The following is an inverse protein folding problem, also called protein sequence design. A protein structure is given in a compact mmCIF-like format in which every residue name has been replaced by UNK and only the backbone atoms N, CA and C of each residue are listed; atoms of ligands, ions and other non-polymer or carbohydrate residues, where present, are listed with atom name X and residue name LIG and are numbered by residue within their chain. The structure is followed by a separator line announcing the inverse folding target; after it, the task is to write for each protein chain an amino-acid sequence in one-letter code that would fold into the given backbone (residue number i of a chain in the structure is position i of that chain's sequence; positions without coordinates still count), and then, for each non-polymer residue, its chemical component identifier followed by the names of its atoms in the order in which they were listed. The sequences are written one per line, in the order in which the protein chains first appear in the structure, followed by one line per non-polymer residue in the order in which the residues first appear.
data_IF_695143024760
#
_entry.id   IF_695143024760
#
_cell.length_a   1.000
_cell.length_b   1.000
_cell.length_c   1.000
_cell.angle_alpha   90.00
_cell.angle_beta   90.00
_cell.angle_gamma   90.00
#
_symmetry.space_group_name_H-M   'P 1'
#
loop_
_entity.id
_entity.type
_entity.pdbx_description
1 polymer ?
#
# COMPACT_ATOMS: atom_id res chain seq x y z
N UNK A 1 12.74 16.95 -27.40
CA UNK A 1 11.57 16.32 -28.20
C UNK A 1 12.01 16.65 -29.66
N UNK A 2 11.66 15.54 -30.52
CA UNK A 2 12.41 16.28 -31.96
C UNK A 2 11.13 16.80 -32.79
N UNK A 3 10.21 17.67 -31.86
CA UNK A 3 9.20 18.33 -32.96
C UNK A 3 8.51 19.15 -31.68
N UNK A 4 8.61 20.52 -32.08
CA UNK A 4 7.68 21.51 -31.05
C UNK A 4 6.08 21.18 -30.81
N UNK A 5 5.61 20.04 -31.91
CA UNK A 5 4.25 19.99 -31.73
C UNK A 5 4.19 18.59 -30.22
N UNK A 6 4.57 17.48 -30.94
CA UNK A 6 5.15 16.78 -29.20
C UNK A 6 5.06 17.43 -28.19
N UNK A 7 6.31 18.86 -27.85
CA UNK A 7 6.19 19.09 -26.84
C UNK A 7 5.27 19.93 -26.32
N UNK A 8 4.42 20.21 -27.32
CA UNK A 8 2.88 20.99 -26.35
C UNK A 8 1.96 20.08 -26.56
N UNK A 9 1.85 18.53 -26.82
CA UNK A 9 0.79 17.64 -26.46
C UNK A 9 1.39 17.21 -25.72
N UNK A 10 2.91 16.65 -24.95
CA UNK A 10 2.88 16.83 -23.53
C UNK A 10 2.57 17.42 -23.02
N UNK A 11 2.82 18.49 -22.77
CA UNK A 11 2.45 19.52 -21.99
C UNK A 11 1.17 19.60 -21.49
N UNK A 12 0.02 19.53 -22.37
CA UNK A 12 -1.38 19.41 -22.37
C UNK A 12 -1.68 17.74 -21.39
N UNK A 13 -0.60 16.82 -22.00
CA UNK A 13 -1.22 15.39 -20.89
C UNK A 13 -0.76 15.81 -19.93
N UNK A 14 0.10 16.70 -19.16
CA UNK A 14 0.71 16.90 -17.70
C UNK A 14 -0.33 17.51 -17.28
N UNK A 15 -0.67 18.71 -18.42
CA UNK A 15 -2.16 19.65 -17.66
C UNK A 15 -3.29 19.05 -17.23
N UNK A 16 -3.74 17.87 -18.24
CA UNK A 16 -4.38 16.95 -17.83
C UNK A 16 -4.58 16.04 -16.60
N UNK A 17 -3.28 15.71 -16.05
CA UNK A 17 -3.10 15.20 -14.81
C UNK A 17 -3.23 15.74 -13.30
N UNK A 18 -3.22 17.06 -13.72
CA UNK A 18 -2.87 18.13 -12.65
C UNK A 18 -4.41 18.62 -12.07
N UNK A 19 -4.74 18.00 -10.96
CA UNK A 19 -5.59 18.79 -10.68
C UNK A 19 -6.47 20.21 -10.02
N UNK A 20 -5.29 20.78 -9.53
CA UNK A 20 -5.37 22.25 -9.00
C UNK A 20 -4.31 23.35 -9.60
N UNK A 21 -3.31 22.91 -10.54
CA UNK A 21 -2.44 23.77 -10.95
C UNK A 21 -2.48 23.55 -12.92
N UNK A 22 -1.95 24.42 -13.15
CA UNK A 22 -2.20 24.34 -14.75
C UNK A 22 -0.75 25.22 -15.28
N UNK A 23 0.38 24.67 -15.76
CA UNK A 23 1.45 25.17 -16.66
C UNK A 23 1.08 26.14 -17.41
N UNK A 24 1.26 26.88 -17.64
CA UNK A 24 1.22 27.95 -18.27
C UNK A 24 2.09 27.49 -19.58
N UNK A 25 2.52 27.47 -21.31
CA UNK A 25 3.89 27.67 -21.68
C UNK A 25 4.01 28.80 -21.81
N UNK A 26 5.85 29.31 -21.17
CA UNK A 26 6.28 30.61 -21.55
C UNK A 26 7.26 30.56 -22.71
N UNK A 27 8.05 29.51 -22.67
CA UNK A 27 9.34 29.44 -23.19
C UNK A 27 9.28 28.48 -24.14
N UNK A 28 10.06 28.24 -25.37
CA UNK A 28 10.03 27.19 -26.41
C UNK A 28 11.85 26.97 -26.53
N UNK A 29 12.48 26.48 -25.93
CA UNK A 29 14.11 26.21 -26.24
C UNK A 29 14.01 25.00 -27.19
N UNK A 30 14.82 25.01 -28.20
CA UNK A 30 15.26 24.82 -29.16
C UNK A 30 16.75 24.52 -28.82
N UNK A 31 17.26 23.54 -28.27
CA UNK A 31 18.69 22.91 -27.69
C UNK A 31 19.00 21.66 -28.52
N UNK A 32 20.61 21.58 -29.42
CA UNK A 32 20.83 20.73 -30.03
C UNK A 32 21.69 19.31 -28.78
N UNK A 33 21.36 18.55 -28.72
CA UNK A 33 22.03 17.10 -27.93
C UNK A 33 23.26 16.74 -28.38
N UNK A 34 23.98 16.36 -27.32
CA UNK A 34 25.17 15.60 -27.95
C UNK A 34 25.79 14.98 -29.52
N UNK A 35 24.46 14.02 -29.54
CA UNK A 35 24.37 13.66 -30.86
C UNK A 35 23.35 14.22 -31.73
N UNK A 36 23.97 15.85 -32.28
CA UNK A 36 23.39 16.38 -33.07
C UNK A 36 21.98 16.29 -32.99
N UNK A 37 21.43 16.14 -32.67
CA UNK A 37 19.41 16.06 -32.59
C UNK A 37 19.06 16.85 -32.14
N UNK A 38 18.18 18.02 -32.86
CA UNK A 38 17.34 19.15 -32.01
C UNK A 38 16.38 18.49 -30.92
N UNK A 39 16.14 18.91 -29.46
CA UNK A 39 15.65 18.61 -28.54
C UNK A 39 14.95 20.38 -28.48
N UNK A 40 13.39 20.17 -28.31
CA UNK A 40 12.70 21.27 -27.94
C UNK A 40 12.60 20.81 -26.64
N UNK A 41 12.36 22.14 -25.45
CA UNK A 41 12.15 21.89 -24.27
C UNK A 41 11.38 22.99 -24.07
N UNK A 42 10.38 22.75 -22.63
CA UNK A 42 9.10 24.00 -22.71
C UNK A 42 9.57 24.67 -21.23
N UNK A 43 9.49 25.78 -20.97
CA UNK A 43 9.92 26.65 -19.46
C UNK A 43 8.23 27.02 -19.58
N UNK A 44 7.50 26.92 -18.17
CA UNK A 44 6.60 27.27 -17.76
C UNK A 44 6.28 27.23 -16.30
N UNK A 45 5.53 28.30 -16.01
CA UNK A 45 4.83 28.91 -14.87
C UNK A 45 3.77 28.10 -14.31
N UNK A 46 3.60 27.18 -13.21
CA UNK A 46 2.46 26.95 -12.66
C UNK A 46 1.30 28.25 -12.61
N UNK A 47 0.40 28.45 -12.69
CA UNK A 47 -0.85 28.77 -12.12
C UNK A 47 -1.87 27.88 -11.93
N UNK A 48 -2.12 28.64 -10.18
CA UNK A 48 -3.11 27.52 -9.98
C UNK A 48 -4.92 27.99 -10.53
N UNK A 49 -5.47 27.09 -10.69
CA UNK A 49 -7.15 26.86 -10.86
C UNK A 49 -7.45 27.76 -10.11
N UNK A 50 -7.73 29.14 -9.59
CA UNK A 50 -8.50 29.51 -8.49
C UNK A 50 -10.02 29.02 -8.29
N UNK A 51 -10.74 29.05 -9.75
CA UNK A 51 -12.31 28.58 -9.66
C UNK A 51 -12.44 26.60 -9.09
N UNK A 52 -11.61 25.99 -9.24
CA UNK A 52 -11.72 24.40 -9.02
C UNK A 52 -11.14 24.84 -7.73
N UNK A 53 -9.93 25.14 -7.55
CA UNK A 53 -9.29 25.45 -5.26
C UNK A 53 -10.98 25.76 -4.77
N UNK A 54 -11.56 27.02 -4.96
CA UNK A 54 -12.76 27.46 -4.49
C UNK A 54 -14.18 25.95 -4.09
N UNK A 55 -14.26 26.06 -5.50
CA UNK A 55 -15.29 24.40 -5.43
C UNK A 55 -14.46 23.72 -4.33
N UNK A 56 -13.48 23.02 -5.03
CA UNK A 56 -13.16 21.68 -3.98
C UNK A 56 -13.14 22.46 -2.62
N UNK A 57 -12.85 23.92 -2.17
CA UNK A 57 -12.95 24.48 -0.95
C UNK A 57 -14.27 24.55 -0.11
N UNK A 58 -14.92 24.73 -1.35
CA UNK A 58 -16.50 24.27 -0.27
C UNK A 58 -17.12 23.18 -0.51
N UNK A 59 -16.84 22.33 -0.88
CA UNK A 59 -17.52 21.08 -1.03
C UNK A 59 -16.35 20.31 -0.11
N UNK A 60 -15.07 20.69 0.45
CA UNK A 60 -14.32 20.41 1.80
C UNK A 60 -14.81 21.05 2.81
N UNK A 61 -16.55 19.66 3.38
CA UNK A 61 -17.12 20.23 4.59
C UNK A 61 -16.10 20.85 5.89
N UNK A 62 -16.40 21.65 6.81
CA UNK A 62 -15.77 22.28 7.81
C UNK A 62 -15.91 20.81 8.81
N UNK A 63 -14.66 20.18 9.87
CA UNK A 63 -14.93 19.56 10.74
C UNK A 63 -14.38 19.77 12.04
N UNK A 64 -14.98 19.83 13.16
CA UNK A 64 -14.09 20.23 14.16
C UNK A 64 -13.41 18.71 15.12
N UNK A 65 -11.58 19.44 14.86
CA UNK A 65 -11.38 18.60 16.28
C UNK A 65 -11.09 19.11 17.46
N UNK A 66 -11.37 18.50 17.98
CA UNK A 66 -11.13 18.49 20.05
C UNK A 66 -9.99 17.64 20.51
N UNK A 67 -9.26 17.98 20.50
CA UNK A 67 -7.58 17.37 21.50
C UNK A 67 -7.93 17.74 23.06
N UNK A 68 -7.15 17.07 23.81
CA UNK A 68 -6.95 17.39 25.19
C UNK A 68 -5.29 17.47 25.49
N UNK A 69 -4.86 17.79 24.57
CA UNK A 69 -3.35 18.38 24.26
C UNK A 69 -3.40 20.01 24.66
N UNK A 70 -3.34 20.27 25.61
CA UNK A 70 -3.56 22.06 25.78
C UNK A 70 -1.97 22.35 26.24
N UNK A 71 -1.22 21.65 26.78
CA UNK A 71 0.44 22.25 26.91
C UNK A 71 0.95 22.44 25.43
N UNK A 72 1.54 23.83 25.57
CA UNK A 72 2.57 24.75 24.33
C UNK A 72 3.44 23.25 23.74
N UNK A 73 4.01 22.63 24.34
CA UNK A 73 4.95 21.60 24.21
C UNK A 73 4.87 20.34 23.63
N UNK A 74 3.39 19.92 23.97
CA UNK A 74 2.84 18.98 23.49
C UNK A 74 1.72 19.29 22.29
N UNK A 75 1.74 20.37 21.87
CA UNK A 75 0.80 21.04 21.42
C UNK A 75 1.24 20.68 19.63
N UNK A 76 0.86 19.79 18.78
CA UNK A 76 0.91 18.90 17.37
C UNK A 76 0.30 20.37 16.44
N UNK A 77 1.31 20.50 15.62
CA UNK A 77 1.00 21.53 14.20
C UNK A 77 -0.59 21.20 13.79
N UNK A 78 -1.00 21.80 13.05
CA UNK A 78 -2.67 21.87 12.69
C UNK A 78 -2.93 20.65 11.78
N UNK A 79 -1.96 20.67 10.90
CA UNK A 79 -1.59 19.37 10.09
C UNK A 79 -1.57 18.22 10.29
N UNK A 80 0.05 18.28 11.65
CA UNK A 80 0.02 16.82 12.21
C UNK A 80 -1.17 16.12 12.81
N UNK A 81 -2.17 16.91 13.44
CA UNK A 81 -3.53 17.02 14.14
C UNK A 81 -4.31 16.37 12.86
N UNK A 82 -4.37 16.77 11.98
CA UNK A 82 -5.24 16.33 10.85
C UNK A 82 -4.72 15.59 10.05
N UNK A 83 -3.55 14.76 10.44
CA UNK A 83 -3.16 13.82 9.87
C UNK A 83 -3.25 12.57 10.62
N UNK A 84 -3.12 12.91 11.74
CA UNK A 84 -3.08 11.82 13.09
C UNK A 84 -4.69 11.11 13.07
N UNK A 85 -5.54 12.34 13.08
CA UNK A 85 -7.25 12.08 13.48
C UNK A 85 -7.44 11.38 11.71
N UNK A 86 -6.54 11.61 10.98
CA UNK A 86 -7.03 10.80 9.52
C UNK A 86 -6.80 9.26 9.68
N UNK A 87 -5.57 8.92 10.32
CA UNK A 87 -4.94 7.74 10.44
C UNK A 87 -5.92 6.56 11.21
N UNK A 88 -6.76 7.67 11.97
CA UNK A 88 -7.35 6.51 12.86
C UNK A 88 -8.13 5.78 12.28
N UNK A 89 -8.87 6.28 10.62
CA UNK A 89 -9.65 5.13 10.15
C UNK A 89 -8.90 4.00 9.30
N UNK A 90 -7.81 3.74 9.86
CA UNK A 90 -6.92 2.61 9.62
C UNK A 90 -7.33 1.53 10.38
N UNK A 91 -8.03 1.74 11.71
CA UNK A 91 -8.68 0.86 12.20
C UNK A 91 -9.59 -0.35 11.79
N UNK A 92 -10.70 0.95 11.55
CA UNK A 92 -12.19 0.62 10.35
C UNK A 92 -12.05 -0.10 9.50
N UNK A 93 -10.75 -0.10 8.99
CA UNK A 93 -10.50 -0.67 7.64
C UNK A 93 -9.66 -2.28 7.90
N UNK A 94 -9.25 -2.25 9.31
CA UNK A 94 -8.88 -3.39 9.67
C UNK A 94 -10.37 -3.91 10.23
N UNK A 95 -11.83 -3.87 10.97
CA UNK A 95 -13.12 -4.44 11.26
C UNK A 95 -13.38 -4.78 10.08
N UNK A 96 -13.36 -4.67 9.14
CA UNK A 96 -13.53 -4.80 7.90
C UNK A 96 -13.11 -6.47 7.26
N UNK A 97 -11.71 -6.43 7.80
CA UNK A 97 -11.25 -7.75 7.69
C UNK A 97 -11.85 -9.06 8.71
N UNK A 98 -12.45 -8.65 9.85
CA UNK A 98 -12.90 -9.55 10.60
C UNK A 98 -14.07 -10.04 10.41
N UNK A 99 -15.08 -8.78 9.35
CA UNK A 99 -16.50 -9.07 8.67
C UNK A 99 -16.25 -9.80 7.27
N UNK A 100 -15.32 -10.02 7.11
CA UNK A 100 -15.14 -10.63 5.61
C UNK A 100 -15.71 -11.74 5.68
N UNK A 101 -16.58 -12.22 4.69
CA UNK A 101 -17.11 -14.24 4.85
C UNK A 101 -15.91 -15.01 4.96
N UNK A 102 -14.64 -14.91 3.97
CA UNK A 102 -13.51 -15.70 4.40
C UNK A 102 -13.74 -16.18 5.52
N UNK A 103 -13.41 -15.55 6.27
CA UNK A 103 -13.02 -15.12 8.01
C UNK A 103 -14.18 -16.52 8.53
N UNK A 104 -15.17 -16.90 7.94
CA UNK A 104 -16.06 -18.12 8.67
C UNK A 104 -17.50 -17.12 10.00
N UNK A 105 -16.80 -15.68 9.85
CA UNK A 105 -17.53 -15.47 10.73
C UNK A 105 -19.38 -15.82 10.30
N UNK A 106 -19.74 -15.85 9.04
CA UNK A 106 -21.02 -16.11 8.76
C UNK A 106 -21.67 -17.80 9.10
N UNK A 107 -20.38 -18.60 9.15
CA UNK A 107 -20.46 -20.01 9.48
C UNK A 107 -20.15 -20.29 10.96
N UNK A 108 -20.14 -19.34 11.76
CA UNK A 108 -20.26 -19.37 13.55
C UNK A 108 -21.35 -19.47 13.93
N UNK A 109 -22.28 -20.34 14.02
CA UNK A 109 -23.59 -20.44 15.20
C UNK A 109 -23.45 -20.95 16.34
N UNK A 110 -22.98 -19.70 16.43
CA UNK A 110 -22.57 -19.77 18.10
C UNK A 110 -23.86 -18.71 19.14
N UNK A 111 -24.69 -20.00 19.86
CA UNK A 111 -25.41 -19.82 21.05
C UNK A 111 -25.29 -18.94 21.98
N UNK A 112 -24.06 -19.34 22.23
CA UNK A 112 -23.82 -18.41 23.81
C UNK A 112 -22.46 -17.06 23.30
N UNK A 113 -23.48 -16.31 24.60
CA UNK A 113 -22.65 -15.01 24.44
C UNK A 113 -21.19 -15.37 24.58
N UNK A 114 -20.93 -15.84 25.46
CA UNK A 114 -19.16 -16.48 26.43
C UNK A 114 -18.19 -16.78 25.04
N UNK A 115 -19.24 -17.60 23.97
CA UNK A 115 -18.54 -17.58 22.50
C UNK A 115 -18.32 -17.12 21.86
N UNK A 116 -19.00 -15.69 21.92
CA UNK A 116 -18.92 -14.68 20.67
C UNK A 116 -18.06 -14.41 20.85
N UNK A 117 -17.98 -13.53 22.69
CA UNK A 117 -16.52 -13.05 23.10
C UNK A 117 -15.37 -13.60 22.79
N UNK A 118 -15.16 -14.67 23.14
CA UNK A 118 -14.03 -15.62 23.60
C UNK A 118 -13.81 -15.44 21.50
N UNK A 119 -14.42 -15.62 20.66
CA UNK A 119 -14.17 -15.49 19.23
C UNK A 119 -13.86 -14.08 18.80
N UNK A 120 -14.63 -13.51 19.33
CA UNK A 120 -14.51 -11.68 18.66
C UNK A 120 -12.69 -11.47 19.34
N UNK A 121 -12.54 -11.73 20.47
CA UNK A 121 -11.20 -11.61 21.06
C UNK A 121 -10.07 -12.69 20.57
N UNK A 122 -10.30 -13.67 19.94
CA UNK A 122 -9.56 -14.79 19.24
C UNK A 122 -8.99 -13.91 17.47
N UNK A 123 -10.37 -13.36 17.36
CA UNK A 123 -9.91 -12.45 15.87
C UNK A 123 -10.09 -11.44 15.73
N UNK A 124 -10.03 -10.81 16.42
CA UNK A 124 -9.41 -9.78 16.94
C UNK A 124 -7.61 -9.38 17.51
N UNK A 125 -6.94 -10.60 18.29
CA UNK A 125 -5.62 -10.85 18.23
C UNK A 125 -5.26 -11.14 16.95
N UNK A 126 -5.75 -12.44 15.95
CA UNK A 126 -5.36 -12.84 14.26
C UNK A 126 -5.23 -11.30 13.95
N UNK A 127 -6.24 -10.41 14.06
CA UNK A 127 -5.77 -8.88 13.34
C UNK A 127 -4.57 -8.56 13.45
N UNK A 128 -4.39 -8.22 14.57
CA UNK A 128 -3.27 -7.46 15.30
C UNK A 128 -1.83 -8.55 15.20
N UNK A 129 -2.02 -9.81 15.04
CA UNK A 129 -0.93 -10.62 14.20
C UNK A 129 -0.71 -10.39 12.97
N UNK A 130 -1.68 -10.44 12.02
CA UNK A 130 -1.89 -10.53 10.20
C UNK A 130 -1.57 -8.88 10.01
N UNK A 131 -1.53 -7.90 10.80
CA UNK A 131 -0.97 -6.46 11.03
C UNK A 131 0.54 -6.18 11.04
N UNK A 132 0.88 -6.87 12.06
CA UNK A 132 2.43 -6.62 12.28
C UNK A 132 3.00 -7.09 11.27
N UNK A 133 2.33 -8.79 10.69
CA UNK A 133 3.34 -9.53 9.57
C UNK A 133 3.07 -8.74 8.17
N UNK A 134 1.81 -7.75 8.08
CA UNK A 134 2.02 -6.94 6.97
C UNK A 134 3.01 -6.05 7.14
N UNK A 135 3.23 -5.38 8.24
CA UNK A 135 3.78 -4.29 8.06
C UNK A 135 5.34 -4.45 8.17
N UNK A 136 5.77 -5.76 8.67
CA UNK A 136 7.16 -6.22 8.82
C UNK A 136 7.66 -6.53 7.19
N UNK A 137 6.50 -7.31 6.47
CA UNK A 137 6.80 -7.98 5.35
C UNK A 137 7.02 -6.58 4.40
N UNK A 138 6.21 -5.35 3.99
CA UNK A 138 6.24 -4.25 3.80
C UNK A 138 7.55 -2.77 4.14
N UNK A 139 7.95 -3.60 5.26
CA UNK A 139 9.69 -2.80 5.47
C UNK A 139 10.16 -3.71 5.15
N UNK A 140 10.15 -4.80 5.10
CA UNK A 140 10.93 -5.83 4.31
C UNK A 140 11.28 -5.90 2.91
N UNK A 141 10.56 -5.57 1.52
CA UNK A 141 10.42 -5.11 0.75
C UNK A 141 10.85 -3.73 0.51
N UNK A 142 9.93 -2.34 1.43
CA UNK A 142 10.40 -1.49 1.09
C UNK A 142 12.30 -1.20 1.08
N UNK A 143 13.08 -1.76 2.08
CA UNK A 143 14.13 -1.97 2.15
C UNK A 143 15.08 -2.43 0.98
N UNK A 144 14.58 -3.39 0.82
CA UNK A 144 15.44 -4.23 -0.82
C UNK A 144 15.10 -3.83 -2.19
N UNK A 145 14.39 -2.42 -1.84
CA UNK A 145 13.16 -1.98 -3.19
C UNK A 145 12.96 -3.22 -4.10
N UNK A 146 12.28 -4.10 -3.67
CA UNK A 146 11.88 -5.28 -3.97
C UNK A 146 10.05 -4.98 -4.22
N UNK A 147 9.40 -5.92 -5.10
CA UNK A 147 7.84 -6.47 -5.12
C UNK A 147 7.73 -7.46 -5.23
N UNK A 148 6.27 -7.99 -4.80
CA UNK A 148 5.85 -9.21 -5.01
C UNK A 148 4.92 -9.06 -5.97
N UNK A 149 4.65 -10.12 -6.90
CA UNK A 149 3.57 -9.94 -7.97
C UNK A 149 1.95 -9.72 -6.83
N UNK A 150 1.31 -9.36 -7.63
CA UNK A 150 -0.19 -9.58 -7.13
C UNK A 150 -1.29 -9.79 -7.84
N UNK A 151 -2.41 -10.02 -7.63
CA UNK A 151 -3.70 -10.93 -8.84
C UNK A 151 -3.30 -10.77 -9.71
N UNK A 152 -3.27 -9.53 -10.07
CA UNK A 152 -3.13 -9.45 -11.98
C UNK A 152 -1.14 -9.16 -12.22
N UNK A 153 -0.83 -9.82 -11.37
CA UNK A 153 0.89 -10.32 -11.75
C UNK A 153 1.17 -8.78 -12.17
N UNK A 154 1.15 -8.18 -11.11
CA UNK A 154 1.76 -6.82 -11.54
C UNK A 154 2.34 -6.63 -10.23
N UNK A 155 3.59 -6.07 -10.28
CA UNK A 155 4.43 -5.73 -8.89
C UNK A 155 4.53 -4.74 -8.29
N UNK A 156 4.31 -5.33 -6.41
CA UNK A 156 3.70 -4.20 -5.77
C UNK A 156 4.99 -3.94 -4.36
N UNK A 157 5.01 -3.14 -3.99
CA UNK A 157 5.94 -3.07 -2.67
C UNK A 157 4.62 -2.91 -1.50
N UNK A 158 3.45 -3.14 -1.53
CA UNK A 158 2.66 -2.92 -0.83
C UNK A 158 1.59 -4.01 -0.94
N UNK A 159 2.41 -5.40 -0.61
CA UNK A 159 1.13 -6.79 -0.94
C UNK A 159 0.25 -6.87 0.94
N UNK A 160 -0.92 -7.09 0.55
CA UNK A 160 -1.62 -7.58 1.78
C UNK A 160 -1.20 -9.15 2.40
N UNK A 161 -1.07 -9.18 3.49
CA UNK A 161 -0.96 -10.51 3.92
C UNK A 161 -1.42 -11.79 3.93
N UNK A 162 -2.99 -11.27 3.74
CA UNK A 162 -3.83 -12.03 3.30
C UNK A 162 -3.69 -12.35 1.47
N UNK A 163 -3.05 -12.41 0.71
CA UNK A 163 -2.59 -12.30 -0.45
C UNK A 163 -1.22 -13.01 -0.47
N UNK A 164 0.07 -12.84 0.34
CA UNK A 164 0.85 -13.89 0.73
C UNK A 164 0.72 -15.20 1.24
N UNK A 165 -0.51 -15.27 1.90
CA UNK A 165 -0.72 -16.42 2.24
C UNK A 165 -1.44 -16.98 1.47
N UNK A 166 -2.22 -16.90 0.11
CA UNK A 166 -3.12 -17.19 -0.94
C UNK A 166 -1.39 -18.29 -1.47
N UNK A 167 -0.54 -17.17 -1.69
CA UNK A 167 0.49 -17.70 -2.61
C UNK A 167 1.58 -18.60 -1.96
N UNK A 168 1.06 -18.91 -0.60
CA UNK A 168 1.73 -20.29 0.09
C UNK A 168 0.54 -21.28 0.11
N UNK A 169 -0.80 -21.01 -0.54
CA UNK A 169 -1.57 -22.14 -0.42
C UNK A 169 -1.08 -23.27 -1.44
N UNK A 170 -1.08 -24.71 -0.39
CA UNK A 170 -0.45 -25.93 -1.45
C UNK A 170 1.20 -26.49 -1.36
N UNK A 171 1.59 -25.37 -0.44
CA UNK A 171 2.39 -25.94 -0.04
C UNK A 171 2.49 -27.38 0.90
N UNK A 172 2.78 -28.53 0.46
CA UNK A 172 2.80 -29.33 1.47
C UNK A 172 3.78 -30.12 1.95
N UNK A 173 4.02 -30.55 3.40
CA UNK A 173 4.83 -31.68 3.87
C UNK A 173 4.04 -33.53 3.14
N UNK A 174 5.55 -33.55 2.56
CA UNK A 174 5.00 -35.33 1.77
C UNK A 174 6.03 -35.77 3.29
N UNK A 175 5.74 -37.06 3.39
CA UNK A 175 6.77 -38.10 4.51
C UNK A 175 6.62 -39.52 3.23
N UNK A 176 7.97 -39.93 3.00
CA UNK A 176 8.44 -40.43 1.89
C UNK A 176 9.69 -41.52 2.98
N UNK A 177 9.51 -43.05 3.30
CA UNK A 177 10.62 -43.48 4.07
C UNK A 177 10.63 -42.92 5.49
N UNK A 178 10.22 -42.45 5.90
CA UNK A 178 10.57 -41.28 7.39
C UNK A 178 11.31 -39.56 6.82
N UNK A 179 11.61 -39.49 5.60
CA UNK A 179 12.00 -38.59 5.64
C UNK A 179 10.85 -37.48 5.09
N UNK A 180 11.21 -36.33 5.77
CA UNK A 180 9.95 -35.13 5.31
C UNK A 180 10.61 -34.30 3.95
N UNK A 181 10.14 -34.00 3.08
CA UNK A 181 10.02 -33.15 1.79
C UNK A 181 8.97 -32.23 2.13
N UNK A 182 9.36 -30.88 1.43
CA UNK A 182 8.66 -29.65 0.97
C UNK A 182 8.05 -30.18 0.00
N UNK A 183 6.78 -30.17 -0.53
CA UNK A 183 6.78 -30.11 -2.04
C UNK A 183 6.00 -28.74 -2.74
N UNK A 184 6.07 -28.45 -3.48
CA UNK A 184 5.46 -27.30 -4.35
C UNK A 184 6.07 -25.63 -3.45
N UNK A 185 7.73 -25.77 -3.46
CA UNK A 185 7.92 -24.73 -3.26
C UNK A 185 8.92 -24.41 -4.00
N UNK A 186 7.50 -23.32 -5.56
CA UNK A 186 8.27 -22.49 -6.37
C UNK A 186 9.51 -21.14 -5.86
N UNK A 187 9.95 -21.08 -7.52
CA UNK A 187 10.68 -20.22 -6.85
C UNK A 187 10.31 -18.52 -6.55
N UNK A 188 8.95 -18.38 -6.89
CA UNK A 188 8.07 -17.15 -6.83
C UNK A 188 8.07 -17.75 -5.11
N UNK A 189 7.44 -18.92 -4.56
CA UNK A 189 7.59 -18.96 -2.98
C UNK A 189 8.60 -18.51 -1.58
N UNK A 190 9.58 -19.24 -2.60
CA UNK A 190 10.99 -19.00 -2.05
C UNK A 190 11.43 -17.66 -2.38
N UNK A 191 11.21 -16.65 -3.24
CA UNK A 191 11.55 -15.02 -3.50
C UNK A 191 10.79 -14.17 -2.28
N UNK A 192 9.56 -14.72 -2.10
CA UNK A 192 8.24 -14.23 -1.22
C UNK A 192 9.04 -14.24 0.41
N UNK A 193 9.54 -15.92 0.68
CA UNK A 193 10.02 -16.25 1.92
C UNK A 193 11.39 -15.33 2.40
N UNK A 194 12.05 -14.64 1.32
CA UNK A 194 12.94 -14.25 1.53
C UNK A 194 12.94 -12.48 2.62
N UNK A 195 11.76 -12.37 1.85
CA UNK A 195 11.07 -11.13 3.11
C UNK A 195 10.85 -11.22 4.36
N UNK A 196 10.12 -12.62 4.56
CA UNK A 196 9.65 -12.74 6.02
C UNK A 196 10.71 -13.03 6.81
N UNK A 197 10.43 -12.91 8.31
CA UNK A 197 11.61 -13.37 9.56
C UNK A 197 12.33 -14.81 9.46
N UNK A 198 13.52 -14.78 9.31
CA UNK A 198 14.24 -15.95 9.76
C UNK A 198 13.43 -17.11 10.53
N UNK A 199 12.57 -16.80 11.58
CA UNK A 199 11.53 -17.84 12.40
C UNK A 199 10.61 -17.87 11.24
N UNK A 200 10.13 -17.48 10.17
CA UNK A 200 8.69 -18.22 9.48
C UNK A 200 9.26 -18.90 8.51
N UNK A 201 10.60 -17.95 8.20
CA UNK A 201 11.67 -19.23 7.19
C UNK A 201 11.50 -20.62 7.41
N UNK A 202 11.99 -20.96 8.80
CA UNK A 202 12.42 -22.35 9.02
C UNK A 202 11.58 -22.97 9.14
N UNK A 203 10.27 -22.95 8.92
CA UNK A 203 9.25 -23.72 8.95
C UNK A 203 8.98 -23.81 6.99
N UNK A 204 9.42 -23.27 6.29
CA UNK A 204 9.62 -23.81 5.12
C UNK A 204 10.76 -24.24 4.59
N UNK A 205 12.00 -24.36 5.53
CA UNK A 205 12.85 -24.61 4.70
C UNK A 205 13.81 -25.54 5.95
N UNK A 206 13.37 -26.32 7.39
CA UNK A 206 13.79 -26.74 7.70
C UNK A 206 13.30 -28.25 8.02
N UNK A 207 12.45 -28.99 6.76
CA UNK A 207 12.23 -29.85 6.74
C UNK A 207 12.94 -30.79 6.41
N UNK A 208 14.26 -30.53 6.02
CA UNK A 208 15.06 -31.22 5.77
C UNK A 208 16.02 -31.80 6.31
N UNK A 209 16.01 -32.51 7.96
CA UNK A 209 16.44 -32.69 8.81
C UNK A 209 15.86 -34.50 8.43
#
# INVERSE_FOLDING_TARGET
MENPQQARYKLRAINQKLNLVKILEIDLIASQSKDHKTIYKISGVGQEKTEEIVRRRKEAGRFILATNLVDEEDKLDSAEMVTTYKNQQSCERGFRFLKDPLFFADSFFVKKTERIETMLFLMSFCLLVYNLGQRELRNSLKRAKAGVKNQVSKLTSRPTMRWIFQCFQGIHIFIVNGVKQIVNLTEERRFILNFLPSSCQKYYLSSLV
#
